data_IF_263644863295
#
_entry.id   IF_263644863295
#
_cell.length_a   1.000
_cell.length_b   1.000
_cell.length_c   1.000
_cell.angle_alpha   90.00
_cell.angle_beta   90.00
_cell.angle_gamma   90.00
#
_symmetry.space_group_name_H-M   'P 1'
#
loop_
_entity.id
_entity.type
_entity.pdbx_description
1 polymer ?
#
# COMPACT_ATOMS: atom_id res chain seq x y z
N UNK A 1 21.38 -0.97 36.05
CA UNK A 1 21.06 -1.79 35.33
C UNK A 1 21.93 -1.22 33.64
N UNK A 2 22.41 -0.34 33.69
CA UNK A 2 22.96 0.00 31.91
C UNK A 2 23.46 -0.65 31.15
N UNK A 3 22.94 -0.26 29.96
CA UNK A 3 23.03 -1.00 28.74
C UNK A 3 24.64 -0.53 28.30
N UNK A 4 25.39 -1.30 28.18
CA UNK A 4 27.05 -1.50 27.21
C UNK A 4 26.94 -0.99 25.77
N UNK A 5 26.84 0.21 25.52
CA UNK A 5 27.17 0.64 23.71
C UNK A 5 28.82 0.68 23.68
N UNK A 6 28.73 -0.24 22.38
CA UNK A 6 29.85 -0.48 21.71
C UNK A 6 30.99 0.46 21.19
N UNK A 7 31.59 0.19 21.74
CA UNK A 7 33.37 1.55 21.67
C UNK A 7 33.59 1.14 20.69
N UNK A 8 34.34 1.60 19.37
CA UNK A 8 35.22 1.04 18.57
C UNK A 8 36.53 1.87 19.17
N UNK A 9 37.00 1.01 19.72
CA UNK A 9 39.04 1.48 20.02
C UNK A 9 39.37 2.90 19.44
N UNK A 10 39.81 3.51 19.54
CA UNK A 10 40.68 4.37 18.71
C UNK A 10 41.71 4.38 19.01
N UNK A 11 42.47 3.82 17.92
CA UNK A 11 44.28 3.74 18.25
C UNK A 11 45.02 5.26 18.13
N UNK A 12 45.33 5.72 18.47
CA UNK A 12 46.29 6.63 18.93
C UNK A 12 47.33 7.51 18.02
N UNK A 13 47.12 8.45 17.21
CA UNK A 13 48.02 9.01 16.24
C UNK A 13 48.16 8.59 14.92
N UNK A 14 47.81 9.28 13.65
CA UNK A 14 48.16 9.90 13.01
C UNK A 14 46.95 11.42 12.08
N UNK A 15 47.98 12.34 12.53
CA UNK A 15 47.83 13.75 12.16
C UNK A 15 46.92 13.56 10.59
N UNK A 16 45.96 14.57 10.18
CA UNK A 16 45.82 14.89 8.87
C UNK A 16 44.38 15.33 8.59
N UNK A 17 44.24 16.48 9.05
CA UNK A 17 42.67 16.99 8.65
C UNK A 17 42.23 17.32 7.10
N UNK A 18 41.73 15.95 6.62
CA UNK A 18 41.24 15.67 5.30
C UNK A 18 39.82 15.08 5.35
N UNK A 19 38.99 14.74 6.32
CA UNK A 19 38.43 13.21 5.86
C UNK A 19 36.99 13.90 6.34
N UNK A 20 36.41 15.07 6.71
CA UNK A 20 35.12 15.82 7.59
C UNK A 20 34.42 15.79 6.77
N UNK A 21 35.32 16.34 5.42
CA UNK A 21 34.31 16.84 3.93
C UNK A 21 33.57 15.75 3.33
N UNK A 22 34.60 14.54 3.20
CA UNK A 22 34.14 13.03 2.49
C UNK A 22 32.70 12.60 3.00
N UNK A 23 32.93 12.30 5.10
CA UNK A 23 31.85 12.07 5.28
C UNK A 23 30.86 12.68 5.50
N UNK A 24 30.51 13.84 5.24
CA UNK A 24 29.72 14.78 5.07
C UNK A 24 28.66 14.33 3.67
N UNK A 25 30.00 14.59 2.62
CA UNK A 25 29.45 14.60 1.42
C UNK A 25 28.59 12.89 1.36
N UNK A 26 29.54 11.97 1.76
CA UNK A 26 28.77 10.50 1.36
C UNK A 26 27.19 10.29 2.12
N UNK A 27 27.64 11.01 3.64
CA UNK A 27 25.93 10.93 4.41
C UNK A 27 25.06 11.61 3.34
N UNK A 28 25.15 12.65 3.16
CA UNK A 28 24.34 13.57 2.09
C UNK A 28 24.70 12.83 1.01
N UNK A 29 25.38 12.36 0.07
CA UNK A 29 24.94 11.76 -1.68
C UNK A 29 24.03 10.33 -0.66
N UNK A 30 24.40 9.41 0.08
CA UNK A 30 23.42 8.42 0.52
C UNK A 30 21.94 8.95 0.99
N UNK A 31 21.91 10.19 2.08
CA UNK A 31 20.41 10.13 1.70
C UNK A 31 19.82 11.18 0.78
N UNK A 32 20.58 11.45 -0.53
CA UNK A 32 19.79 12.16 -1.40
C UNK A 32 19.20 10.29 -2.34
N UNK A 33 19.91 9.24 -2.68
CA UNK A 33 19.69 8.25 -2.94
C UNK A 33 18.58 7.55 -2.19
N UNK A 34 18.44 7.26 -0.35
CA UNK A 34 17.47 7.35 -0.22
C UNK A 34 16.01 7.99 -0.36
N UNK A 35 15.72 9.46 -0.76
CA UNK A 35 14.71 10.52 -0.68
C UNK A 35 14.36 9.47 -2.25
N UNK A 36 15.09 9.72 -3.36
CA UNK A 36 14.90 9.10 -4.88
C UNK A 36 14.52 8.02 -4.52
N UNK A 37 14.92 6.92 -3.87
CA UNK A 37 14.33 5.99 -3.74
C UNK A 37 12.87 5.82 -3.26
N UNK A 38 13.17 6.65 -2.46
CA UNK A 38 11.28 6.67 -1.97
C UNK A 38 10.66 7.30 -2.68
N UNK A 39 10.80 8.69 -3.11
CA UNK A 39 9.79 9.01 -4.33
C UNK A 39 9.56 8.31 -5.19
N UNK A 40 10.85 7.60 -6.34
CA UNK A 40 10.21 6.22 -7.08
C UNK A 40 9.34 5.06 -6.77
N UNK A 41 9.51 4.92 -5.38
CA UNK A 41 8.55 4.20 -4.93
C UNK A 41 7.22 4.45 -4.90
N UNK A 42 7.27 6.04 -4.68
CA UNK A 42 5.94 6.52 -4.33
C UNK A 42 5.24 6.88 -6.11
N UNK A 43 5.90 7.01 -6.80
CA UNK A 43 5.24 7.19 -8.39
C UNK A 43 4.81 5.89 -8.97
N UNK A 44 5.63 4.40 -8.41
CA UNK A 44 5.75 2.98 -8.77
C UNK A 44 3.80 2.85 -8.04
N UNK A 45 4.50 3.02 -6.71
CA UNK A 45 3.28 2.90 -5.61
C UNK A 45 1.89 3.40 -6.57
N UNK A 46 1.75 4.99 -7.08
CA UNK A 46 0.47 5.33 -7.17
C UNK A 46 -0.03 5.12 -8.64
N UNK A 47 1.05 4.50 -9.46
CA UNK A 47 0.42 3.59 -10.58
C UNK A 47 0.11 2.42 -10.38
N UNK A 48 0.55 1.44 -9.32
CA UNK A 48 -0.14 0.38 -9.04
C UNK A 48 -1.31 0.22 -8.29
N UNK A 49 -1.38 1.21 -7.52
CA UNK A 49 -2.82 1.18 -6.54
C UNK A 49 -3.67 1.46 -7.31
N UNK A 50 -3.63 2.10 -8.51
CA UNK A 50 -4.79 2.75 -9.42
C UNK A 50 -4.48 1.91 -10.33
N UNK A 51 -3.48 0.89 -10.81
CA UNK A 51 -4.28 -0.34 -11.41
C UNK A 51 -4.73 -1.76 -11.18
N UNK A 52 -4.12 -2.22 -10.02
CA UNK A 52 -4.16 -3.29 -9.52
C UNK A 52 -4.60 -3.06 -7.79
N UNK A 53 -4.03 -2.27 -7.30
CA UNK A 53 -4.13 -1.58 -5.88
C UNK A 53 -3.42 -2.85 -4.69
N UNK A 54 -2.11 -2.41 -5.01
CA UNK A 54 -0.46 -2.91 -4.22
C UNK A 54 0.25 -1.87 -4.72
N UNK A 55 0.07 -0.63 -4.19
CA UNK A 55 1.41 0.17 -4.31
C UNK A 55 1.92 -0.12 -2.96
N UNK A 56 1.35 -0.46 -1.49
CA UNK A 56 1.95 -0.35 -0.53
C UNK A 56 3.27 -1.49 -0.31
N UNK A 57 3.04 -2.67 -1.57
CA UNK A 57 4.04 -4.02 -1.63
C UNK A 57 5.39 -3.40 -2.17
N UNK A 58 5.32 -2.05 -2.87
CA UNK A 58 6.37 -1.40 -3.01
C UNK A 58 6.87 -0.35 -2.02
N UNK A 59 6.46 0.61 -1.49
CA UNK A 59 6.93 1.67 -0.76
C UNK A 59 6.56 1.42 0.79
N UNK A 60 6.28 0.52 1.53
CA UNK A 60 6.46 -0.26 2.74
C UNK A 60 8.10 -1.16 2.80
N UNK A 61 8.12 -1.90 1.59
CA UNK A 61 9.54 -2.62 1.73
C UNK A 61 10.86 -1.52 2.00
N UNK A 62 10.30 -0.20 1.01
CA UNK A 62 12.13 0.49 0.56
C UNK A 62 12.03 1.13 2.11
N UNK A 63 10.59 1.83 2.56
CA UNK A 63 10.95 2.42 4.33
C UNK A 63 11.60 1.60 4.79
N UNK A 64 11.42 0.05 5.29
CA UNK A 64 11.81 -0.96 6.21
C UNK A 64 13.71 -1.33 5.78
N UNK A 65 13.91 -0.91 4.13
CA UNK A 65 15.13 -0.81 3.79
C UNK A 65 15.92 0.02 4.49
N UNK A 66 15.45 1.20 4.36
CA UNK A 66 16.12 2.38 4.74
C UNK A 66 16.05 2.72 6.63
N UNK A 67 15.63 1.64 7.24
CA UNK A 67 15.69 1.25 8.47
C UNK A 67 14.67 1.75 9.32
N UNK A 68 13.79 2.31 9.07
CA UNK A 68 12.18 2.35 9.67
C UNK A 68 11.39 2.08 9.86
N UNK A 69 11.57 1.85 11.73
CA UNK A 69 10.22 1.20 12.70
C UNK A 69 9.32 0.60 11.90
N UNK A 70 8.78 -0.54 11.62
CA UNK A 70 7.91 -0.91 10.64
C UNK A 70 6.43 -0.47 11.06
N UNK A 71 5.73 0.31 12.58
CA UNK A 71 4.72 0.77 12.53
C UNK A 71 4.97 2.19 12.13
N UNK A 72 6.16 2.79 12.22
CA UNK A 72 6.52 4.56 11.51
C UNK A 72 5.98 4.40 9.91
N UNK A 73 6.86 3.38 9.34
CA UNK A 73 6.66 2.86 8.09
C UNK A 73 5.31 2.76 7.39
N UNK A 74 4.79 1.73 8.21
CA UNK A 74 3.20 1.88 7.34
C UNK A 74 2.46 2.69 8.05
N UNK A 75 3.08 3.80 8.99
CA UNK A 75 1.75 5.09 9.31
C UNK A 75 1.92 6.05 8.05
N UNK A 76 3.63 6.19 7.58
CA UNK A 76 4.02 7.40 7.06
C UNK A 76 3.32 6.87 5.26
N UNK A 77 3.86 5.38 5.03
CA UNK A 77 3.22 5.06 4.17
C UNK A 77 1.56 5.08 3.71
N UNK A 78 1.07 4.80 4.74
CA UNK A 78 -0.65 5.22 4.53
C UNK A 78 -1.06 6.83 4.42
N UNK A 79 -0.70 7.80 4.91
CA UNK A 79 -0.58 8.89 4.75
C UNK A 79 0.19 9.22 3.73
N UNK A 80 1.42 9.10 3.10
CA UNK A 80 1.58 9.31 1.68
C UNK A 80 1.09 8.81 1.12
N UNK A 81 0.29 7.45 0.90
CA UNK A 81 -1.15 7.48 -0.37
C UNK A 81 -1.98 7.48 -0.73
N UNK A 82 -2.64 8.35 0.48
CA UNK A 82 -3.95 9.25 0.67
C UNK A 82 -3.96 10.48 -0.81
N UNK A 83 -2.71 10.70 -1.21
CA UNK A 83 -2.84 12.42 -2.13
C UNK A 83 -2.72 11.25 -3.73
N UNK A 84 -2.09 10.31 -3.95
CA UNK A 84 -2.34 9.37 -4.53
C UNK A 84 -3.39 8.80 -5.10
N UNK A 85 -3.95 8.29 -4.31
CA UNK A 85 -5.58 7.78 -3.77
C UNK A 85 -6.54 8.74 -4.69
N UNK A 86 -6.51 10.09 -4.50
CA UNK A 86 -7.59 10.95 -4.22
C UNK A 86 -7.01 11.38 -6.25
N UNK A 87 -6.09 11.14 -6.58
CA UNK A 87 -5.64 10.88 -8.16
C UNK A 87 -6.41 10.30 -8.77
N UNK A 88 -6.12 8.77 -8.01
CA UNK A 88 -6.41 7.90 -8.96
C UNK A 88 -7.73 7.68 -9.39
N UNK A 89 -8.23 7.97 -7.86
CA UNK A 89 -10.34 7.99 -7.93
C UNK A 89 -10.66 9.43 -8.90
N UNK A 90 -9.94 10.29 -9.31
CA UNK A 90 -10.39 11.49 -9.84
C UNK A 90 -10.34 10.96 -11.66
N UNK A 91 -8.95 10.13 -11.63
CA UNK A 91 -8.68 9.44 -13.21
C UNK A 91 -10.32 8.72 -13.42
N UNK A 92 -10.87 7.90 -12.06
CA UNK A 92 -12.03 6.90 -12.19
C UNK A 92 -13.35 7.55 -12.40
N UNK A 93 -13.16 8.94 -12.54
CA UNK A 93 -14.68 9.23 -12.00
C UNK A 93 -16.08 9.70 -13.10
N UNK A 94 -15.50 8.89 -14.06
CA UNK A 94 -16.65 8.70 -15.31
C UNK A 94 -16.97 7.27 -14.87
N UNK A 95 -15.93 6.38 -14.67
CA UNK A 95 -16.07 4.63 -14.50
C UNK A 95 -17.20 4.93 -12.76
N UNK A 96 -17.14 5.56 -12.03
CA UNK A 96 -17.74 5.76 -10.74
C UNK A 96 -19.28 6.49 -11.33
N UNK A 97 -19.48 7.23 -11.84
CA UNK A 97 -20.89 7.94 -12.40
C UNK A 97 -21.92 6.53 -12.16
N UNK A 98 -22.63 7.14 -11.59
CA UNK A 98 -24.09 6.22 -11.34
C UNK A 98 -24.23 5.02 -10.24
N UNK A 99 -22.87 5.43 -9.82
CA UNK A 99 -22.42 4.18 -8.48
C UNK A 99 -23.18 4.23 -7.04
N UNK A 100 -23.17 5.82 -7.04
CA UNK A 100 -23.44 6.35 -5.81
C UNK A 100 -24.20 5.44 -4.61
N UNK A 101 -25.40 5.06 -4.94
CA UNK A 101 -25.52 3.69 -3.86
C UNK A 101 -24.81 2.94 -3.16
N UNK A 102 -23.89 1.80 -4.56
CA UNK A 102 -22.71 1.06 -4.00
C UNK A 102 -21.53 1.59 -3.38
N UNK A 103 -21.36 2.83 -3.77
CA UNK A 103 -20.33 3.43 -2.72
C UNK A 103 -20.54 3.98 -1.71
N UNK A 104 -22.03 4.54 -1.12
CA UNK A 104 -22.24 4.89 0.33
C UNK A 104 -22.48 3.57 1.21
N UNK A 105 -22.98 2.58 0.79
CA UNK A 105 -23.02 1.10 1.04
C UNK A 105 -21.60 0.37 1.49
N UNK A 106 -21.04 0.14 0.65
CA UNK A 106 -19.47 -0.68 0.92
C UNK A 106 -18.50 0.86 1.34
N UNK A 107 -18.85 1.77 0.77
CA UNK A 107 -18.06 2.30 1.57
C UNK A 107 -18.27 2.76 3.51
N UNK A 108 -19.23 2.47 3.95
CA UNK A 108 -19.94 2.14 5.23
C UNK A 108 -19.40 1.21 5.78
N UNK A 109 -19.18 0.00 5.05
CA UNK A 109 -18.35 -1.41 5.70
C UNK A 109 -16.87 -0.61 5.61
N UNK A 110 -16.31 -0.41 4.81
CA UNK A 110 -14.86 -0.08 4.35
C UNK A 110 -14.60 1.05 5.81
N UNK A 111 -15.29 2.06 5.78
CA UNK A 111 -15.17 3.39 7.21
C UNK A 111 -14.83 2.58 8.55
N UNK A 112 -15.98 1.00 8.48
CA UNK A 112 -16.03 0.74 9.99
C UNK A 112 -14.63 -0.05 10.43
N UNK A 113 -14.72 -0.62 8.97
CA UNK A 113 -13.26 -1.57 9.15
C UNK A 113 -11.89 -0.90 9.57
N UNK A 114 -11.52 0.34 8.28
CA UNK A 114 -10.69 0.99 8.57
C UNK A 114 -10.42 1.72 10.07
N UNK A 115 -11.51 2.05 10.69
CA UNK A 115 -11.40 2.20 11.67
C UNK A 115 -11.00 1.01 12.93
N UNK A 116 -11.74 -0.07 12.80
CA UNK A 116 -11.42 -0.95 13.71
C UNK A 116 -9.44 -1.51 13.33
N UNK A 117 -9.14 -1.57 12.23
CA UNK A 117 -7.85 -1.79 11.56
C UNK A 117 -7.01 -0.72 11.84
N UNK A 118 -7.09 0.37 12.09
CA UNK A 118 -6.25 1.24 12.72
C UNK A 118 -5.86 1.32 13.94
N UNK A 119 -6.96 0.76 14.95
CA UNK A 119 -6.86 1.18 16.22
C UNK A 119 -6.60 -0.54 16.82
N UNK A 120 -6.58 -1.27 16.08
CA UNK A 120 -5.68 -2.25 15.98
C UNK A 120 -4.34 -2.27 15.78
N UNK A 121 -4.20 -1.49 14.52
CA UNK A 121 -2.61 -1.28 14.69
C UNK A 121 -1.95 -0.70 15.40
N UNK A 122 -2.33 0.45 16.20
CA UNK A 122 -1.76 1.33 17.45
C UNK A 122 -2.32 0.52 18.66
N UNK A 123 -2.76 -0.14 18.87
CA UNK A 123 -3.32 -0.70 20.74
C UNK A 123 -2.46 -1.85 20.09
N UNK A 124 -2.31 -3.28 19.03
CA UNK A 124 -1.41 -3.91 19.77
C UNK A 124 0.14 -3.53 19.43
N UNK A 125 0.71 -4.44 20.20
CA UNK A 125 2.15 -3.94 20.69
C UNK A 125 3.26 -4.43 19.45
N UNK A 126 4.10 -3.02 19.64
CA UNK A 126 4.92 -3.17 18.36
C UNK A 126 5.59 -4.34 17.99
N UNK A 127 6.17 -5.19 19.00
CA UNK A 127 6.89 -6.42 18.24
C UNK A 127 5.84 -7.02 17.16
N UNK A 128 4.66 -7.05 18.16
CA UNK A 128 3.66 -8.37 17.31
C UNK A 128 3.53 -7.37 15.59
N UNK A 129 3.11 -6.43 15.45
CA UNK A 129 3.22 -5.99 14.08
C UNK A 129 4.96 -6.29 13.33
N UNK A 130 6.03 -6.14 14.41
CA UNK A 130 7.16 -6.69 13.43
C UNK A 130 6.92 -8.14 13.04
N UNK A 131 6.65 -8.76 13.75
CA UNK A 131 6.41 -10.46 13.68
C UNK A 131 5.29 -10.87 12.22
N UNK A 132 4.45 -10.11 12.27
CA UNK A 132 3.67 -10.70 11.32
C UNK A 132 3.71 -9.81 10.09
N UNK A 133 4.57 -8.76 10.17
CA UNK A 133 4.52 -8.20 8.86
C UNK A 133 5.52 -9.16 7.38
N UNK A 134 6.20 -9.63 7.35
CA UNK A 134 7.00 -10.92 7.06
C UNK A 134 5.71 -12.04 6.35
N UNK A 135 4.44 -12.48 7.09
CA UNK A 135 3.46 -13.29 6.83
C UNK A 135 2.75 -12.71 5.83
N UNK A 136 2.20 -11.05 6.30
CA UNK A 136 1.76 -9.99 5.83
C UNK A 136 1.92 -9.83 4.12
N UNK A 137 3.15 -9.63 4.40
CA UNK A 137 4.17 -9.24 2.38
C UNK A 137 3.71 -10.58 1.92
N UNK A 138 4.02 -12.15 2.40
CA UNK A 138 3.85 -12.89 1.47
C UNK A 138 2.45 -13.49 1.17
N UNK A 139 1.88 -13.31 2.28
CA UNK A 139 0.30 -13.17 1.71
C UNK A 139 -0.53 -12.38 0.71
N UNK A 140 0.33 -11.20 1.10
CA UNK A 140 0.43 -10.15 -0.47
C UNK A 140 0.81 -10.23 -1.78
N UNK A 141 2.36 -11.40 -1.66
CA UNK A 141 2.59 -11.71 -2.76
C UNK A 141 1.87 -12.44 -3.35
N UNK A 142 2.05 -13.53 -2.55
CA UNK A 142 1.16 -14.62 -3.40
C UNK A 142 -0.78 -14.24 -4.05
N UNK A 143 -1.20 -13.44 -3.25
CA UNK A 143 -2.34 -12.93 -3.72
C UNK A 143 -2.39 -11.77 -5.38
N UNK A 144 -1.20 -11.07 -5.17
CA UNK A 144 -0.86 -10.61 -6.44
C UNK A 144 -0.65 -11.97 -7.48
N UNK A 145 0.22 -12.55 -7.36
CA UNK A 145 0.48 -13.42 -8.28
C UNK A 145 -1.10 -14.66 -8.71
N UNK A 146 -1.89 -15.02 -7.65
CA UNK A 146 -2.90 -15.28 -7.65
C UNK A 146 -4.08 -14.67 -8.25
N UNK A 147 -3.75 -13.51 -8.48
CA UNK A 147 -5.20 -12.58 -8.90
C UNK A 147 -5.03 -12.85 -10.48
N UNK A 148 -4.39 -12.77 -11.49
CA UNK A 148 -4.99 -13.13 -12.83
C UNK A 148 -5.83 -14.83 -12.88
N UNK A 149 -5.04 -15.16 -12.48
CA UNK A 149 -6.22 -16.73 -12.62
C UNK A 149 -7.65 -16.69 -11.27
N UNK A 150 -7.62 -15.52 -10.80
CA UNK A 150 -8.58 -15.58 -9.88
C UNK A 150 -9.47 -14.65 -11.24
N UNK A 151 -8.96 -13.50 -11.55
CA UNK A 151 -9.69 -12.34 -12.64
C UNK A 151 -10.18 -13.30 -13.51
N UNK A 152 -9.60 -14.32 -14.37
CA UNK A 152 -10.17 -15.13 -14.86
C UNK A 152 -11.20 -16.34 -14.95
N UNK A 153 -11.39 -16.38 -13.37
CA UNK A 153 -12.24 -17.62 -13.21
C UNK A 153 -13.37 -16.93 -12.60
N UNK A 154 -13.57 -15.69 -12.04
CA UNK A 154 -14.52 -14.55 -12.06
C UNK A 154 -15.49 -14.59 -13.35
N UNK A 155 -14.00 -14.05 -14.37
CA UNK A 155 -14.83 -14.11 -15.88
C UNK A 155 -15.67 -14.91 -16.11
N UNK A 156 -14.86 -16.00 -16.22
CA UNK A 156 -15.86 -17.32 -17.02
C UNK A 156 -17.24 -17.33 -15.93
N UNK A 157 -17.04 -17.45 -14.76
CA UNK A 157 -18.25 -17.80 -14.10
C UNK A 157 -19.58 -16.88 -14.83
N UNK A 158 -19.12 -15.95 -14.79
CA UNK A 158 -19.76 -14.22 -15.15
C UNK A 158 -20.38 -14.98 -16.20
N UNK A 159 -19.67 -15.36 -17.27
CA UNK A 159 -19.41 -15.71 -18.77
C UNK A 159 -21.33 -16.89 -18.21
N UNK A 160 -20.91 -18.05 -17.37
CA UNK A 160 -21.52 -18.85 -17.29
C UNK A 160 -22.84 -18.77 -16.91
N UNK A 161 -23.09 -17.71 -15.52
CA UNK A 161 -23.85 -17.81 -14.61
C UNK A 161 -25.13 -17.11 -15.03
N UNK A 162 -25.41 -16.06 -15.74
CA UNK A 162 -26.29 -15.28 -16.74
C UNK A 162 -27.26 -15.07 -15.80
N UNK A 163 -27.32 -14.89 -14.48
CA UNK A 163 -28.34 -14.89 -13.83
C UNK A 163 -28.51 -13.07 -12.33
N UNK A 164 -29.61 -12.90 -12.16
CA UNK A 164 -29.76 -11.73 -11.10
C UNK A 164 -28.62 -12.11 -9.66
N UNK A 165 -27.86 -11.84 -10.08
CA UNK A 165 -27.09 -11.27 -8.68
C UNK A 165 -27.35 -9.83 -8.29
N UNK A 166 -28.10 -10.23 -6.84
CA UNK A 166 -28.49 -8.93 -6.13
C UNK A 166 -27.55 -7.88 -6.26
N UNK A 167 -28.20 -6.38 -7.35
CA UNK A 167 -27.53 -5.24 -7.48
C UNK A 167 -26.17 -4.66 -6.77
N UNK A 168 -26.28 -4.90 -5.35
CA UNK A 168 -25.27 -4.62 -4.16
C UNK A 168 -24.51 -5.64 -3.38
N UNK A 169 -24.52 -7.10 -4.08
CA UNK A 169 -23.65 -8.01 -3.49
C UNK A 169 -24.05 -8.43 -2.04
N UNK A 170 -25.23 -8.18 -1.41
CA UNK A 170 -26.07 -8.47 -0.53
C UNK A 170 -25.24 -8.62 1.01
N UNK A 171 -25.39 -8.67 1.87
CA UNK A 171 -24.63 -8.61 3.08
C UNK A 171 -23.67 -9.30 3.29
N UNK A 172 -23.30 -10.81 2.40
CA UNK A 172 -21.99 -11.59 2.69
C UNK A 172 -21.21 -10.51 1.85
N UNK A 173 -21.39 -9.49 0.60
CA UNK A 173 -20.19 -9.00 0.04
C UNK A 173 -19.88 -7.63 1.24
N UNK A 174 -21.15 -6.57 1.89
CA UNK A 174 -20.45 -6.16 2.74
C UNK A 174 -19.82 -6.55 3.83
N UNK A 175 -20.50 -7.51 4.55
CA UNK A 175 -19.13 -8.19 5.50
C UNK A 175 -17.99 -8.84 4.88
N UNK A 176 -17.65 -8.65 3.66
CA UNK A 176 -16.25 -9.13 3.04
C UNK A 176 -15.56 -7.83 3.15
N UNK A 177 -16.26 -6.61 2.47
CA UNK A 177 -15.62 -5.49 2.21
C UNK A 177 -15.07 -5.29 3.59
N UNK A 178 -15.89 -4.86 4.40
CA UNK A 178 -15.66 -4.71 5.82
C UNK A 178 -14.46 -5.15 6.72
N UNK A 179 -14.38 -6.84 6.31
CA UNK A 179 -13.44 -7.68 6.76
C UNK A 179 -12.01 -6.87 5.69
N UNK A 180 -11.84 -6.87 4.56
CA UNK A 180 -10.99 -6.03 3.83
C UNK A 180 -10.46 -4.60 4.23
N UNK A 181 -11.61 -3.90 4.90
CA UNK A 181 -11.81 -2.48 5.37
C UNK A 181 -11.03 -2.58 6.26
N UNK A 182 -10.43 -3.54 7.67
CA UNK A 182 -10.36 -3.58 8.73
C UNK A 182 -8.53 -4.43 8.34
N UNK A 183 -8.24 -5.16 7.25
CA UNK A 183 -7.26 -5.22 7.41
C UNK A 183 -6.35 -3.84 6.16
N UNK A 184 -7.19 -3.40 5.46
CA UNK A 184 -6.75 -1.89 5.00
C UNK A 184 -6.66 -1.25 5.57
N UNK A 185 -6.97 -0.88 6.68
CA UNK A 185 -6.79 0.09 7.91
C UNK A 185 -5.42 0.18 9.28
N UNK A 186 -5.12 -1.64 9.40
CA UNK A 186 -4.71 -2.27 9.83
C UNK A 186 -2.76 -2.52 8.90
N UNK A 187 -2.40 -2.81 7.51
CA UNK A 187 -1.75 -2.26 6.60
C UNK A 187 -2.00 -2.62 5.12
N UNK A 188 -2.83 -2.23 5.07
CA UNK A 188 -3.62 -2.51 3.34
C UNK A 188 -2.65 -2.93 1.87
N UNK A 189 -1.69 -3.24 1.95
CA UNK A 189 -1.09 -4.53 1.15
C UNK A 189 -1.64 -4.94 0.54
N UNK A 190 -2.07 -5.09 -1.14
CA UNK A 190 -2.44 -5.71 -1.62
C UNK A 190 -4.08 -5.85 -1.92
N UNK A 191 -4.48 -4.99 -0.55
CA UNK A 191 -5.83 -5.03 -0.66
C UNK A 191 -7.32 -4.50 -1.52
N UNK A 192 -6.05 -4.09 -2.59
CA UNK A 192 -7.52 -3.50 -3.71
C UNK A 192 -7.27 -5.00 -4.79
N UNK A 193 -6.64 -5.92 -4.58
CA UNK A 193 -6.85 -7.35 -5.45
C UNK A 193 -7.97 -7.83 -4.89
N UNK A 194 -7.76 -7.58 -3.10
CA UNK A 194 -8.78 -8.56 -2.25
C UNK A 194 -10.80 -7.69 -2.94
N UNK A 195 -10.31 -6.56 -2.99
CA UNK A 195 -11.55 -6.15 -2.97
C UNK A 195 -11.98 -6.30 -4.70
N UNK A 196 -11.11 -6.49 -5.86
CA UNK A 196 -11.53 -7.03 -6.92
C UNK A 196 -11.98 -8.13 -7.04
N UNK A 197 -11.35 -9.01 -6.49
CA UNK A 197 -12.03 -10.49 -6.05
C UNK A 197 -13.13 -10.60 -5.83
N UNK A 198 -13.21 -10.15 -4.69
CA UNK A 198 -15.17 -9.76 -4.13
C UNK A 198 -15.99 -9.02 -5.03
N UNK A 199 -15.43 -8.08 -5.50
CA UNK A 199 -16.34 -6.92 -6.47
C UNK A 199 -16.91 -7.63 -7.62
N UNK A 200 -15.69 -8.51 -8.25
CA UNK A 200 -16.20 -9.41 -9.77
C UNK A 200 -16.77 -10.72 -9.21
N UNK A 201 -17.03 -11.19 -8.14
CA UNK A 201 -17.63 -12.42 -7.67
C UNK A 201 -18.94 -11.80 -7.01
N UNK A 202 -19.07 -10.86 -6.88
CA UNK A 202 -20.55 -10.85 -5.97
C UNK A 202 -21.02 -9.04 -7.03
N UNK A 203 -20.74 -8.58 -7.80
CA UNK A 203 -21.03 -7.77 -8.72
C UNK A 203 -21.28 -7.64 -9.88
N UNK A 204 -22.31 -7.53 -10.90
CA UNK A 204 -22.58 -7.85 -12.45
C UNK A 204 -21.85 -6.24 -12.88
N UNK A 205 -20.65 -5.92 -13.28
CA UNK A 205 -20.01 -4.84 -13.57
C UNK A 205 -19.23 -4.77 -14.47
N UNK A 206 -19.26 -4.25 -15.59
CA UNK A 206 -18.10 -3.53 -16.51
C UNK A 206 -16.43 -3.63 -15.32
N UNK A 207 -15.47 -4.53 -15.78
CA UNK A 207 -13.92 -4.65 -14.65
C UNK A 207 -13.35 -3.30 -14.45
N UNK A 208 -13.47 -1.99 -15.80
CA UNK A 208 -13.04 -0.82 -15.17
C UNK A 208 -13.72 -0.34 -14.17
N UNK A 209 -15.63 -0.21 -13.88
CA UNK A 209 -16.41 0.35 -13.29
C UNK A 209 -16.20 -0.19 -12.28
N UNK A 210 -15.69 -1.46 -11.53
CA UNK A 210 -14.97 -2.51 -10.23
C UNK A 210 -13.92 -1.26 -9.88
N UNK A 211 -13.04 -1.10 -11.03
CA UNK A 211 -11.76 -0.90 -10.80
C UNK A 211 -11.97 0.52 -10.04
N UNK A 212 -12.68 1.20 -10.36
CA UNK A 212 -13.33 2.30 -10.31
C UNK A 212 -13.68 2.57 -8.70
N UNK A 213 -14.59 1.45 -8.38
CA UNK A 213 -15.16 1.48 -7.09
C UNK A 213 -14.08 0.63 -5.80
N UNK A 214 -13.38 -0.27 -6.48
CA UNK A 214 -12.18 -0.25 -5.73
C UNK A 214 -11.01 0.81 -5.11
N UNK A 215 -10.69 1.73 -6.08
CA UNK A 215 -9.92 2.46 -5.57
C UNK A 215 -10.42 3.59 -4.70
N UNK A 216 -11.95 4.15 -4.95
CA UNK A 216 -12.25 4.80 -3.90
C UNK A 216 -12.82 4.22 -2.70
N UNK A 217 -12.96 2.72 -2.61
CA UNK A 217 -12.75 2.41 -0.96
C UNK A 217 -11.20 2.01 -0.29
N UNK A 218 -9.88 1.84 -1.26
CA UNK A 218 -8.93 1.60 -0.89
C UNK A 218 -8.49 3.17 -0.82
N UNK A 219 -8.96 4.28 -1.20
CA UNK A 219 -8.71 5.71 -1.10
C UNK A 219 -9.38 6.03 0.63
N UNK A 220 -10.74 5.40 0.99
CA UNK A 220 -11.04 5.89 1.89
C UNK A 220 -11.17 4.78 3.41
N UNK A 221 -10.47 4.06 3.07
CA UNK A 221 -9.54 2.78 4.10
C UNK A 221 -8.25 3.81 4.44
N UNK A 222 -7.65 4.22 3.58
CA UNK A 222 -6.43 4.82 3.53
C UNK A 222 -6.68 6.25 4.23
N UNK A 223 -7.71 7.13 4.02
CA UNK A 223 -7.63 8.31 4.48
C UNK A 223 -8.44 8.34 5.95
N UNK A 224 -9.46 7.56 6.24
CA UNK A 224 -9.59 7.18 7.59
C UNK A 224 -8.58 6.86 9.01
N UNK A 225 -7.57 5.64 8.60
CA UNK A 225 -6.46 5.31 8.72
C UNK A 225 -5.45 6.34 8.78
N UNK A 226 -5.13 7.13 7.94
CA UNK A 226 -4.64 8.49 8.08
C UNK A 226 -4.68 9.49 8.71
N UNK A 227 -6.31 9.74 8.77
CA UNK A 227 -6.37 10.58 10.18
C UNK A 227 -6.14 10.61 11.25
N UNK A 228 -7.14 9.02 11.71
CA UNK A 228 -6.36 8.92 13.22
C UNK A 228 -4.95 8.72 13.22
N UNK A 229 -4.13 7.89 12.70
CA UNK A 229 -2.51 7.98 12.18
C UNK A 229 -2.12 9.46 12.34
N UNK A 230 -2.00 10.26 12.07
CA UNK A 230 -1.86 11.66 12.27
C UNK A 230 -1.75 12.44 13.47
N UNK A 231 -3.29 11.70 14.10
CA UNK A 231 -3.45 12.80 15.81
C UNK A 231 -2.82 11.54 16.89
N UNK A 232 -2.47 10.69 16.52
CA UNK A 232 -1.99 9.21 17.58
C UNK A 232 -0.60 8.77 17.22
N UNK A 233 0.11 8.79 15.97
CA UNK A 233 1.20 8.05 15.84
C UNK A 233 2.27 8.83 15.37
N UNK A 234 3.67 8.28 15.72
CA UNK A 234 4.62 8.89 15.09
C UNK A 234 4.40 8.75 13.60
N UNK A 235 4.92 9.77 13.05
CA UNK A 235 4.69 9.84 11.60
C UNK A 235 6.23 10.26 11.11
N UNK A 236 6.88 9.71 10.16
CA UNK A 236 8.14 10.68 9.40
C UNK A 236 7.20 11.31 8.29
N UNK A 237 7.42 12.53 8.28
CA UNK A 237 6.92 13.73 7.47
C UNK A 237 7.38 13.97 6.57
N UNK A 238 8.67 13.63 6.15
CA UNK A 238 9.56 13.11 5.08
C UNK A 238 9.30 12.20 4.07
N UNK A 239 9.34 11.20 4.65
CA UNK A 239 9.11 9.67 3.64
C UNK A 239 7.76 10.05 3.16
N UNK A 240 6.88 10.46 4.51
CA UNK A 240 4.80 10.40 3.86
C UNK A 240 4.68 11.61 2.31
N UNK A 241 6.06 12.78 2.80
CA UNK A 241 5.56 13.81 2.24
C UNK A 241 6.40 13.03 0.72
N UNK A 242 7.41 12.76 0.22
CA UNK A 242 8.03 12.09 -0.73
C UNK A 242 7.08 11.02 -1.78
N UNK A 243 6.45 10.46 -0.80
CA UNK A 243 5.59 9.36 -0.80
C UNK A 243 4.07 9.93 -1.55
N UNK A 244 3.53 11.02 -1.34
CA UNK A 244 2.45 12.08 -1.44
C UNK A 244 2.78 12.54 -3.06
N UNK A 245 3.99 13.06 -2.95
CA UNK A 245 4.34 13.78 -4.13
C UNK A 245 4.68 12.78 -5.59
N UNK A 246 5.42 11.64 -5.43
CA UNK A 246 5.65 10.64 -5.84
C UNK A 246 4.33 10.16 -6.43
N UNK A 247 3.22 9.56 -5.90
CA UNK A 247 1.81 8.80 -5.40
C UNK A 247 0.75 9.87 -6.37
N UNK A 248 0.91 10.97 -6.29
CA UNK A 248 -0.07 11.81 -7.09
C UNK A 248 -0.01 11.88 -8.57
N UNK A 249 1.90 11.43 -8.60
CA UNK A 249 2.30 11.56 -10.69
C UNK A 249 1.71 9.91 -11.01
N UNK A 250 1.79 9.15 -10.05
CA UNK A 250 2.20 8.11 -10.41
C UNK A 250 0.70 7.15 -10.62
N UNK A 251 -0.23 7.91 -9.48
CA UNK A 251 -1.95 7.57 -10.21
C UNK A 251 -2.40 8.56 -11.01
N UNK A 252 -1.95 9.53 -11.19
CA UNK A 252 -1.98 9.86 -12.89
C UNK A 252 -2.34 9.42 -14.03
N UNK A 253 -0.26 9.27 -14.21
CA UNK A 253 -0.05 8.30 -14.90
C UNK A 253 -0.35 6.79 -14.89
N UNK A 254 -1.12 6.36 -13.90
CA UNK A 254 -1.72 5.05 -13.57
C UNK A 254 -3.09 5.22 -14.36
N UNK A 255 -3.86 5.99 -14.10
CA UNK A 255 -5.45 6.49 -14.32
C UNK A 255 -5.23 6.43 -16.30
N UNK A 256 -4.39 6.73 -16.37
CA UNK A 256 -3.91 7.53 -17.80
C UNK A 256 -3.61 6.44 -18.85
N UNK A 257 -2.49 6.14 -19.01
CA UNK A 257 -1.31 5.59 -19.53
C UNK A 257 -1.19 3.94 -18.77
N UNK A 258 -1.07 4.02 -17.94
CA UNK A 258 -0.72 2.67 -16.87
C UNK A 258 -1.93 1.28 -17.24
N UNK A 259 -3.27 1.94 -17.96
CA UNK A 259 -3.88 1.02 -18.77
C UNK A 259 -3.48 0.74 -19.41
N UNK A 260 -2.58 0.50 -20.17
CA UNK A 260 -1.75 -0.27 -21.59
C UNK A 260 -0.65 -0.72 -20.75
N UNK A 261 -0.27 -0.31 -19.55
CA UNK A 261 0.98 -1.63 -18.90
C UNK A 261 1.03 -2.58 -19.43
N UNK A 262 2.23 -3.47 -20.09
CA UNK A 262 1.82 -5.36 -19.65
C UNK A 262 1.26 -5.96 -18.04
N UNK A 263 0.44 -6.38 -17.51
CA UNK A 263 -0.36 -6.80 -16.66
C UNK A 263 1.06 -7.58 -15.75
N UNK A 264 1.38 -8.31 -16.52
CA UNK A 264 2.75 -9.08 -15.90
C UNK A 264 3.86 -8.38 -15.70
N UNK A 265 4.56 -7.19 -16.36
CA UNK A 265 5.70 -6.52 -16.30
C UNK A 265 5.10 -5.67 -14.65
N UNK A 266 4.06 -5.45 -14.32
CA UNK A 266 3.88 -4.37 -13.09
C UNK A 266 3.63 -5.74 -11.96
N UNK A 267 3.10 -6.99 -12.01
CA UNK A 267 3.38 -7.89 -11.00
C UNK A 267 4.97 -8.35 -11.32
N UNK A 268 5.73 -8.47 -12.06
CA UNK A 268 7.34 -8.63 -11.84
C UNK A 268 7.59 -7.83 -10.81
N UNK A 269 7.41 -6.53 -11.03
CA UNK A 269 8.02 -5.56 -10.17
C UNK A 269 7.69 -5.83 -9.02
N UNK A 270 6.61 -6.00 -8.72
CA UNK A 270 5.83 -6.47 -7.08
C UNK A 270 6.56 -7.27 -6.61
N UNK A 271 6.63 -8.77 -7.00
CA UNK A 271 6.92 -9.65 -6.77
C UNK A 271 8.81 -9.30 -6.50
N UNK A 272 9.22 -8.95 -7.39
CA UNK A 272 10.87 -8.80 -7.40
C UNK A 272 11.01 -7.94 -5.85
N UNK A 273 10.62 -6.69 -5.91
CA UNK A 273 10.41 -5.68 -4.70
C UNK A 273 10.28 -6.31 -3.57
N UNK A 274 8.65 -7.05 -3.75
CA UNK A 274 8.38 -7.55 -2.32
C UNK A 274 9.15 -9.00 -1.67
N UNK A 275 9.94 -9.50 -2.39
CA UNK A 275 10.84 -10.91 -1.99
C UNK A 275 11.87 -10.20 -1.51
N UNK A 276 12.67 -9.21 -2.16
CA UNK A 276 13.37 -8.70 -0.90
C UNK A 276 13.42 -7.86 0.00
N UNK A 277 12.50 -7.32 -0.11
CA UNK A 277 11.78 -7.22 1.26
C UNK A 277 11.80 -8.12 2.09
N UNK A 278 11.24 -9.47 2.11
CA UNK A 278 11.14 -10.51 3.11
C UNK A 278 12.26 -10.84 3.62
N UNK A 279 13.30 -11.63 2.35
CA UNK A 279 14.84 -11.59 2.56
C UNK A 279 15.29 -10.82 3.40
N UNK A 280 15.50 -9.77 3.11
CA UNK A 280 16.08 -8.15 4.12
C UNK A 280 15.71 -8.81 5.49
N UNK A 281 14.11 -8.45 5.56
CA UNK A 281 13.18 -8.90 7.31
C UNK A 281 14.05 -9.73 7.67
N UNK A 282 13.62 -10.99 7.21
CA UNK A 282 14.51 -12.41 7.99
C UNK A 282 15.96 -12.26 8.25
N UNK A 283 16.51 -11.73 7.46
CA UNK A 283 17.64 -11.83 7.85
C UNK A 283 18.40 -10.67 9.13
N UNK A 284 17.73 -9.67 8.83
CA UNK A 284 17.88 -8.49 10.03
C UNK A 284 17.51 -8.68 11.44
#
# INVERSE_FOLDING_TARGET
>A
MMIRVYSPETEPGKTGGHDTHSSHLYGLVVTWIEQLAVFGAGIAAGAINTIVGSGTLITFPVLLALGYPPVTANVSNTIGLVPGGVSGVWGYRRELAGQRARLLRLGSATLIGAVTGAILLLTLPPGAFKAIVPVLIIAALVLVVVQPRLSRWVRQRREQNGGDAPAHGGLLLWLAVLGTGVYGGYFGAAQGVLLMGLLGVFVHEDLQRLNGVKNYLALLANTVSAAIFICVAHVSWQAAGLIAVGSIIGGQLGATVGRRLPPNALRGVIVIVGTIAVVRLLTS
#
